data_IF_334988455102
#
_entry.id   IF_334988455102
#
_cell.length_a   1.000
_cell.length_b   1.000
_cell.length_c   1.000
_cell.angle_alpha   90.00
_cell.angle_beta   90.00
_cell.angle_gamma   90.00
#
_symmetry.space_group_name_H-M   'P 1'
#
loop_
_entity.id
_entity.type
_entity.pdbx_description
1 polymer ?
#
# COMPACT_ATOMS: atom_id res chain seq x y z
N UNK A 1 -10.25 -53.60 -33.45
CA UNK A 1 -10.43 -55.17 -33.11
C UNK A 1 -9.89 -54.96 -31.72
N UNK A 2 -10.85 -55.74 -30.64
CA UNK A 2 -10.59 -55.41 -29.20
C UNK A 2 -10.18 -57.56 -28.88
N UNK A 3 -9.17 -57.27 -27.53
CA UNK A 3 -8.29 -58.65 -27.07
C UNK A 3 -8.93 -58.52 -25.82
N UNK A 4 -9.72 -59.68 -25.87
CA UNK A 4 -10.60 -59.92 -24.80
C UNK A 4 -9.51 -60.97 -23.96
N UNK A 5 -9.36 -61.34 -22.76
CA UNK A 5 -8.35 -62.54 -21.74
C UNK A 5 -9.57 -62.65 -20.74
N UNK A 6 -9.64 -63.95 -21.01
CA UNK A 6 -10.32 -64.52 -19.64
C UNK A 6 -9.34 -65.99 -19.36
N UNK A 7 -9.62 -65.70 -18.21
CA UNK A 7 -9.34 -67.73 -17.14
C UNK A 7 -9.03 -67.55 -16.14
N UNK A 8 -9.86 -67.92 -14.85
CA UNK A 8 -9.98 -69.23 -14.28
C UNK A 8 -8.53 -69.67 -13.73
N UNK A 9 -8.66 -70.10 -12.62
CA UNK A 9 -9.42 -70.52 -11.82
C UNK A 9 -8.90 -71.75 -10.79
N UNK A 10 -8.69 -71.73 -9.70
CA UNK A 10 -8.32 -73.03 -8.61
C UNK A 10 -8.76 -72.39 -7.13
N UNK A 11 -9.61 -73.53 -6.67
CA UNK A 11 -9.69 -73.96 -5.02
C UNK A 11 -8.91 -74.43 -4.21
N UNK A 12 -8.90 -74.18 -3.13
CA UNK A 12 -8.93 -75.85 -2.06
C UNK A 12 -9.14 -75.09 -0.46
N UNK A 13 -10.04 -76.06 -0.09
CA UNK A 13 -10.27 -76.09 1.02
C UNK A 13 -9.49 -75.58 2.00
N UNK A 14 -9.94 -74.94 2.94
CA UNK A 14 -9.97 -74.73 4.63
C UNK A 14 -9.16 -75.80 5.79
N UNK A 15 -8.45 -74.86 6.65
CA UNK A 15 -8.42 -75.54 7.86
C UNK A 15 -8.52 -74.56 8.76
N UNK A 16 -9.75 -74.99 9.97
CA UNK A 16 -9.88 -74.03 11.27
C UNK A 16 -8.48 -73.88 12.24
N UNK A 17 -8.76 -73.19 12.88
CA UNK A 17 -7.88 -73.09 13.99
C UNK A 17 -8.65 -71.45 14.67
N UNK A 18 -9.36 -72.18 15.94
CA UNK A 18 -10.01 -70.98 16.78
C UNK A 18 -8.63 -70.37 18.01
N UNK A 19 -8.80 -68.86 17.75
CA UNK A 19 -7.66 -68.46 19.22
C UNK A 19 -7.88 -67.04 19.50
N UNK A 20 -9.21 -66.62 20.09
CA UNK A 20 -8.93 -65.00 20.88
C UNK A 20 -8.68 -63.72 20.18
N UNK A 21 -9.25 -63.13 20.22
CA UNK A 21 -9.79 -61.82 19.69
C UNK A 21 -8.74 -60.82 20.70
N UNK A 22 -8.07 -60.07 20.77
CA UNK A 22 -7.53 -58.83 21.88
C UNK A 22 -8.86 -57.83 21.14
N UNK A 23 -8.92 -56.81 22.50
CA UNK A 23 -9.82 -55.79 22.45
C UNK A 23 -9.82 -54.96 21.26
N UNK A 24 -10.98 -54.54 20.84
CA UNK A 24 -11.00 -53.31 19.84
C UNK A 24 -10.72 -51.98 20.21
N UNK A 25 -9.85 -51.69 19.66
CA UNK A 25 -9.01 -50.02 19.52
C UNK A 25 -10.20 -49.50 18.75
N UNK A 26 -11.34 -48.59 19.42
CA UNK A 26 -12.14 -47.78 18.97
C UNK A 26 -11.03 -46.85 18.19
N UNK A 27 -11.01 -47.06 16.78
CA UNK A 27 -10.73 -46.00 15.99
C UNK A 27 -11.60 -44.66 16.37
N UNK A 28 -10.93 -43.78 17.21
CA UNK A 28 -11.64 -42.50 16.38
C UNK A 28 -11.55 -41.65 15.69
N UNK A 29 -11.65 -41.86 14.87
CA UNK A 29 -11.93 -41.32 13.18
C UNK A 29 -12.11 -39.75 13.68
N UNK A 30 -10.99 -38.89 14.10
CA UNK A 30 -10.89 -37.61 14.06
C UNK A 30 -11.63 -37.17 13.10
N UNK A 31 -12.77 -36.96 12.03
CA UNK A 31 -13.28 -35.93 11.03
C UNK A 31 -12.68 -34.52 11.52
N UNK A 32 -11.39 -34.28 11.04
CA UNK A 32 -10.73 -32.96 10.94
C UNK A 32 -11.95 -32.28 10.07
N UNK A 33 -12.61 -31.58 10.54
CA UNK A 33 -13.57 -30.62 10.31
C UNK A 33 -12.98 -29.48 9.48
N UNK A 34 -12.78 -29.64 8.34
CA UNK A 34 -12.28 -28.85 7.07
C UNK A 34 -13.11 -27.85 7.23
N UNK A 35 -13.33 -26.91 7.88
CA UNK A 35 -13.97 -25.61 7.66
C UNK A 35 -13.75 -25.00 6.48
N UNK A 36 -14.14 -24.97 5.06
CA UNK A 36 -13.70 -24.24 4.33
C UNK A 36 -13.41 -22.70 4.66
N UNK A 37 -11.79 -22.41 4.44
CA UNK A 37 -11.84 -20.99 4.37
C UNK A 37 -12.51 -20.16 3.22
N UNK A 38 -13.24 -19.15 3.83
CA UNK A 38 -13.96 -18.35 3.01
C UNK A 38 -12.55 -17.73 2.26
N UNK A 39 -13.17 -16.95 1.13
CA UNK A 39 -11.68 -16.57 0.04
C UNK A 39 -11.83 -14.88 0.64
N UNK A 40 -10.96 -14.50 0.71
CA UNK A 40 -10.78 -12.78 1.47
C UNK A 40 -12.07 -12.39 0.74
N UNK A 41 -12.41 -10.94 0.92
CA UNK A 41 -13.04 -9.96 0.27
C UNK A 41 -12.10 -9.79 -0.21
N UNK A 42 -12.67 -8.65 -2.02
CA UNK A 42 -11.66 -8.43 -2.98
C UNK A 42 -11.29 -6.54 -2.29
N UNK A 43 -10.16 -6.55 -2.62
CA UNK A 43 -9.47 -5.12 -2.22
C UNK A 43 -8.70 -4.75 -3.45
N UNK A 44 -8.80 -3.45 -3.67
CA UNK A 44 -7.79 -2.43 -4.43
C UNK A 44 -6.30 -2.04 -3.74
N UNK A 45 -5.48 -2.45 -4.64
CA UNK A 45 -4.10 -2.23 -3.85
C UNK A 45 -4.48 -0.97 -3.76
N UNK A 46 -3.92 0.26 -2.58
CA UNK A 46 -3.61 1.39 -2.15
C UNK A 46 -3.03 2.06 -2.91
N UNK A 47 -1.55 1.59 -3.38
CA UNK A 47 -0.66 1.84 -4.02
C UNK A 47 -1.09 2.35 -5.39
N UNK A 48 -1.80 1.31 -6.24
CA UNK A 48 -2.28 1.72 -7.40
C UNK A 48 -3.20 2.59 -7.57
N UNK A 49 -3.92 2.73 -6.29
CA UNK A 49 -5.08 3.81 -6.30
C UNK A 49 -4.61 5.05 -5.97
N UNK A 50 -3.45 5.02 -5.52
CA UNK A 50 -2.57 6.24 -4.79
C UNK A 50 -1.90 6.98 -6.31
N UNK A 51 -1.40 5.82 -7.26
CA UNK A 51 -0.80 6.23 -8.78
C UNK A 51 -1.77 6.67 -9.55
N UNK A 52 -2.73 7.60 -9.10
CA UNK A 52 -3.71 8.53 -10.12
C UNK A 52 -3.41 9.93 -10.60
N UNK A 53 -2.99 10.29 -11.73
CA UNK A 53 -2.99 11.70 -12.30
C UNK A 53 -3.67 12.56 -11.78
N UNK A 54 -3.16 14.24 -11.75
CA UNK A 54 -3.77 14.69 -11.37
C UNK A 54 -3.68 15.84 -11.80
N UNK A 55 -4.27 16.92 -12.87
CA UNK A 55 -4.04 18.41 -13.78
C UNK A 55 -4.31 19.60 -12.41
N UNK A 56 -3.80 19.89 -12.28
CA UNK A 56 -4.02 21.64 -10.96
C UNK A 56 -4.22 21.96 -11.79
N UNK A 57 -4.45 22.36 -13.31
CA UNK A 57 -5.00 23.32 -14.43
C UNK A 57 -6.41 23.39 -14.26
N UNK A 58 -6.93 21.74 -14.35
CA UNK A 58 -8.05 21.85 -15.07
C UNK A 58 -8.63 21.06 -13.68
N UNK A 59 -8.75 20.44 -12.77
CA UNK A 59 -8.93 19.89 -11.79
C UNK A 59 -9.42 17.80 -12.50
N UNK A 60 -9.04 17.79 -13.69
CA UNK A 60 -8.76 16.77 -13.92
C UNK A 60 -8.09 15.50 -13.08
N UNK A 61 -8.65 14.81 -12.88
CA UNK A 61 -8.31 13.45 -11.99
C UNK A 61 -8.62 12.41 -12.91
N UNK A 62 -7.33 11.27 -13.38
CA UNK A 62 -7.22 10.19 -14.65
C UNK A 62 -6.65 9.29 -13.39
N UNK A 63 -7.79 8.28 -13.74
CA UNK A 63 -7.42 7.13 -13.19
C UNK A 63 -6.73 5.67 -14.50
N UNK A 64 -5.98 5.02 -14.34
CA UNK A 64 -5.17 4.32 -14.89
C UNK A 64 -5.79 2.61 -14.75
N UNK A 65 -5.07 1.81 -15.24
CA UNK A 65 -4.92 0.63 -15.07
C UNK A 65 -4.59 0.31 -13.75
N UNK A 66 -5.71 -0.43 -13.05
CA UNK A 66 -5.36 -0.47 -11.70
C UNK A 66 -5.70 -2.07 -11.05
N UNK A 67 -4.56 -2.26 -9.74
CA UNK A 67 -4.36 -3.60 -9.35
C UNK A 67 -5.58 -4.00 -8.24
N UNK A 68 -6.34 -5.03 -8.08
CA UNK A 68 -7.12 -5.92 -7.45
C UNK A 68 -6.62 -6.64 -6.79
N UNK A 69 -6.30 -7.10 -5.15
CA UNK A 69 -6.41 -8.49 -4.38
C UNK A 69 -7.25 -8.95 -4.47
N UNK A 70 -7.33 -10.52 -4.03
CA UNK A 70 -8.17 -11.41 -4.11
C UNK A 70 -9.43 -11.29 -4.83
N UNK A 71 -9.19 -10.87 -6.31
CA UNK A 71 -10.03 -10.80 -7.52
C UNK A 71 -11.06 -12.16 -7.38
N UNK A 72 -12.29 -12.09 -7.69
CA UNK A 72 -12.96 -13.37 -7.56
C UNK A 72 -12.75 -13.55 -9.42
N UNK A 73 -13.05 -15.11 -9.32
CA UNK A 73 -12.93 -16.28 -10.11
C UNK A 73 -14.23 -15.21 -11.63
N UNK A 74 -13.40 -15.69 -12.97
CA UNK A 74 -14.47 -15.03 -14.02
C UNK A 74 -14.67 -13.67 -14.88
N UNK A 75 -15.15 -13.55 -15.19
CA UNK A 75 -15.51 -11.62 -15.57
C UNK A 75 -15.68 -10.88 -14.32
N UNK A 76 -15.57 -9.86 -13.90
CA UNK A 76 -15.09 -8.85 -13.29
C UNK A 76 -15.85 -7.74 -13.67
N UNK A 77 -17.65 -7.11 -12.79
CA UNK A 77 -17.80 -6.01 -12.91
C UNK A 77 -17.39 -4.76 -12.01
N UNK A 78 -15.84 -4.32 -12.29
CA UNK A 78 -15.10 -3.42 -11.19
C UNK A 78 -15.45 -1.75 -12.24
N UNK A 79 -15.39 -1.37 -11.10
CA UNK A 79 -15.64 0.47 -11.71
C UNK A 79 -14.77 1.06 -10.10
N UNK A 80 -15.29 2.46 -10.49
CA UNK A 80 -14.82 3.23 -9.60
C UNK A 80 -16.20 4.53 -9.61
N UNK A 81 -16.53 4.65 -8.22
CA UNK A 81 -17.64 6.08 -7.77
C UNK A 81 -16.65 7.49 -7.50
N UNK A 82 -16.94 8.90 -8.17
CA UNK A 82 -16.46 9.68 -6.93
C UNK A 82 -17.66 10.35 -6.71
N UNK A 83 -17.77 10.27 -5.41
CA UNK A 83 -18.54 10.92 -4.49
C UNK A 83 -18.38 11.96 -3.43
N UNK A 84 -19.32 12.74 -2.98
CA UNK A 84 -19.01 14.04 -1.88
C UNK A 84 -19.37 13.28 -0.95
N UNK A 85 -19.08 14.16 0.06
CA UNK A 85 -18.86 14.54 1.66
C UNK A 85 -20.63 13.36 2.14
N UNK A 86 -21.15 13.44 1.44
CA UNK A 86 -22.87 13.08 1.61
C UNK A 86 -22.99 11.78 1.09
N UNK A 87 -21.97 10.75 0.16
CA UNK A 87 -22.06 9.76 -0.52
C UNK A 87 -22.89 9.90 -1.37
N UNK A 88 -23.47 10.97 -2.14
CA UNK A 88 -24.03 11.37 -3.51
C UNK A 88 -22.72 11.16 -4.29
N UNK A 89 -23.15 10.45 -5.68
CA UNK A 89 -22.37 9.87 -6.69
C UNK A 89 -22.54 11.39 -7.84
N UNK A 90 -21.06 11.79 -8.30
CA UNK A 90 -20.85 12.94 -9.39
C UNK A 90 -20.43 12.25 -10.31
N UNK A 91 -19.71 10.95 -10.57
CA UNK A 91 -19.44 10.60 -11.58
C UNK A 91 -18.78 9.13 -11.21
N UNK A 92 -19.08 8.13 -12.25
CA UNK A 92 -18.63 6.84 -12.40
C UNK A 92 -17.95 6.26 -13.51
N UNK A 93 -17.59 5.38 -13.60
CA UNK A 93 -16.35 4.73 -14.82
C UNK A 93 -16.44 3.04 -14.81
N UNK A 94 -16.28 2.27 -15.40
CA UNK A 94 -16.49 0.76 -15.61
C UNK A 94 -15.28 0.70 -16.04
N UNK A 95 -14.30 -0.06 -15.45
CA UNK A 95 -13.48 -1.26 -16.16
C UNK A 95 -13.78 -2.09 -17.28
N UNK A 96 -12.47 -3.05 -17.79
CA UNK A 96 -13.01 -3.86 -18.52
C UNK A 96 -13.25 -5.05 -17.77
N UNK A 97 -14.06 -6.14 -18.60
CA UNK A 97 -14.86 -7.35 -17.28
C UNK A 97 -13.78 -8.51 -17.45
N UNK A 98 -12.92 -8.30 -18.37
CA UNK A 98 -11.35 -9.66 -18.39
C UNK A 98 -10.61 -8.88 -17.69
N UNK A 99 -10.56 -9.64 -16.60
CA UNK A 99 -8.90 -9.07 -15.90
C UNK A 99 -7.86 -9.73 -15.96
N UNK A 100 -6.75 -8.95 -16.51
CA UNK A 100 -5.32 -9.70 -16.55
C UNK A 100 -4.88 -10.37 -14.99
N UNK A 101 -5.15 -11.82 -14.63
CA UNK A 101 -4.46 -12.69 -13.99
C UNK A 101 -3.21 -12.24 -13.40
N UNK A 102 -2.66 -12.13 -12.42
CA UNK A 102 -1.19 -12.04 -12.10
C UNK A 102 -0.86 -12.66 -10.66
N UNK A 103 0.17 -13.92 -10.59
CA UNK A 103 0.54 -14.35 -9.53
C UNK A 103 -0.95 -14.87 -8.30
N UNK A 104 -1.89 -15.62 -9.06
CA UNK A 104 -2.86 -16.44 -8.19
C UNK A 104 -3.89 -15.43 -7.95
N UNK A 105 -3.80 -14.77 -6.96
CA UNK A 105 -5.05 -13.94 -5.90
C UNK A 105 -4.79 -12.60 -6.76
N UNK A 106 -4.23 -11.97 -7.39
CA UNK A 106 -4.20 -10.74 -7.84
C UNK A 106 -4.44 -10.59 -9.32
N UNK A 107 -5.59 -9.48 -9.74
CA UNK A 107 -5.40 -9.59 -11.38
C UNK A 107 -5.08 -7.73 -11.35
N UNK A 108 -4.99 -7.27 -12.55
CA UNK A 108 -5.12 -6.16 -12.92
C UNK A 108 -5.92 -5.69 -13.88
N UNK A 109 -6.86 -4.41 -14.13
CA UNK A 109 -7.88 -4.32 -14.55
C UNK A 109 -7.45 -2.86 -15.15
N UNK A 110 -8.61 -3.33 -16.49
CA UNK A 110 -7.76 -2.00 -17.43
C UNK A 110 -8.90 -1.45 -17.72
N UNK A 111 -8.51 -0.07 -18.25
CA UNK A 111 -9.39 1.51 -18.36
C UNK A 111 -10.31 1.03 -19.71
N UNK A 112 -11.33 1.10 -19.92
CA UNK A 112 -12.03 1.24 -21.01
C UNK A 112 -12.50 2.52 -21.66
N UNK A 113 -11.12 2.81 -21.99
CA UNK A 113 -10.39 4.58 -22.70
C UNK A 113 -10.43 5.08 -20.96
N UNK A 114 -10.16 6.47 -21.27
CA UNK A 114 -9.57 7.46 -20.02
C UNK A 114 -10.45 7.22 -18.99
N UNK A 115 -10.14 6.77 -17.62
CA UNK A 115 -11.68 6.79 -16.21
C UNK A 115 -11.00 8.46 -15.72
N UNK A 116 -11.25 9.36 -16.63
CA UNK A 116 -11.25 10.59 -16.18
C UNK A 116 -12.53 11.34 -15.54
N UNK A 117 -12.40 12.41 -14.32
CA UNK A 117 -13.15 13.13 -13.70
C UNK A 117 -12.61 14.45 -13.44
N UNK A 118 -13.55 15.35 -13.95
CA UNK A 118 -13.11 16.79 -13.54
C UNK A 118 -13.59 17.05 -12.36
N UNK A 119 -13.13 17.84 -11.54
CA UNK A 119 -13.77 18.14 -10.12
C UNK A 119 -13.05 19.96 -9.93
N UNK A 120 -13.77 20.79 -9.98
CA UNK A 120 -13.96 22.06 -9.82
C UNK A 120 -14.22 22.51 -8.62
N UNK A 121 -15.05 22.06 -7.65
CA UNK A 121 -15.59 22.53 -6.82
C UNK A 121 -15.19 22.50 -5.27
N UNK A 122 -14.39 23.34 -4.88
CA UNK A 122 -14.19 22.48 -3.22
C UNK A 122 -14.75 22.24 -2.71
N UNK A 123 -14.73 20.79 -1.84
CA UNK A 123 -14.84 20.25 -0.72
C UNK A 123 -13.55 18.30 -0.34
N UNK A 124 -14.97 17.36 0.14
CA UNK A 124 -14.24 16.59 0.68
C UNK A 124 -14.82 15.86 -0.21
N UNK A 125 -14.13 14.73 -0.90
CA UNK A 125 -14.55 13.82 -1.84
C UNK A 125 -13.96 12.15 -1.59
N UNK A 126 -14.69 11.19 -2.05
CA UNK A 126 -14.11 10.21 -2.18
C UNK A 126 -13.81 9.20 -3.48
N UNK A 127 -12.79 8.56 -3.78
CA UNK A 127 -13.32 7.81 -5.02
C UNK A 127 -13.44 5.75 -4.09
N UNK A 128 -14.80 5.89 -4.22
CA UNK A 128 -15.61 4.39 -4.04
C UNK A 128 -15.25 3.79 -5.43
N UNK A 129 -14.12 2.14 -4.88
CA UNK A 129 -13.82 1.24 -6.00
C UNK A 129 -14.94 -0.14 -5.72
N UNK A 130 -15.39 -0.69 -6.60
CA UNK A 130 -16.88 -1.44 -6.92
C UNK A 130 -16.43 -2.18 -7.42
N UNK A 131 -16.74 -3.84 -6.82
CA UNK A 131 -16.86 -5.01 -7.84
C UNK A 131 -18.71 -5.43 -7.60
N UNK A 132 -19.07 -5.36 -8.88
CA UNK A 132 -20.59 -5.77 -8.95
C UNK A 132 -21.70 -4.93 -8.15
N UNK A 133 -21.13 -3.63 -8.14
CA UNK A 133 -21.77 -2.65 -7.56
C UNK A 133 -21.56 -2.25 -6.41
N UNK A 134 -20.49 -3.13 -5.94
CA UNK A 134 -20.77 -3.45 -4.13
C UNK A 134 -18.83 -2.54 -3.44
N UNK A 135 -19.61 -1.79 -2.72
CA UNK A 135 -17.95 -1.06 -2.40
C UNK A 135 -16.99 -2.05 -1.56
N UNK A 136 -15.63 -1.77 -2.69
CA UNK A 136 -14.77 -3.03 -1.90
C UNK A 136 -13.54 -2.12 -1.33
N UNK A 137 -13.10 -1.18 -1.76
CA UNK A 137 -12.30 0.02 -1.69
C UNK A 137 -12.41 1.31 -1.90
N UNK A 138 -12.14 2.43 -0.72
CA UNK A 138 -12.22 3.68 -0.88
C UNK A 138 -11.11 4.52 -0.78
N UNK A 139 -10.76 5.56 -1.66
CA UNK A 139 -9.45 6.28 -1.23
C UNK A 139 -10.25 8.14 -1.16
N UNK A 140 -10.61 8.54 0.50
CA UNK A 140 -10.94 9.94 0.41
C UNK A 140 -9.85 10.80 0.09
N UNK A 141 -10.23 12.04 0.07
CA UNK A 141 -9.54 13.15 -0.56
C UNK A 141 -10.26 14.92 -0.31
N UNK A 142 -9.35 15.71 -0.23
CA UNK A 142 -9.74 16.97 -0.40
C UNK A 142 -9.74 17.96 -1.58
N UNK A 143 -9.71 18.71 -2.37
CA UNK A 143 -9.80 19.75 -3.19
C UNK A 143 -10.15 21.42 -2.59
N UNK A 144 -9.12 21.92 -2.68
CA UNK A 144 -9.09 23.32 -2.60
C UNK A 144 -8.86 23.95 -3.80
N UNK A 145 -9.71 25.08 -4.46
CA UNK A 145 -8.67 25.91 -5.16
C UNK A 145 -8.65 27.13 -4.40
N UNK A 146 -7.57 27.00 -5.45
CA UNK A 146 -6.66 27.88 -5.16
C UNK A 146 -6.31 28.91 -6.52
N UNK A 147 -6.11 30.11 -5.85
CA UNK A 147 -5.51 31.29 -7.30
C UNK A 147 -4.18 31.42 -7.65
N UNK A 148 -3.90 31.00 -8.97
CA UNK A 148 -2.68 31.73 -9.14
C UNK A 148 -2.68 33.10 -9.99
N UNK A 149 -1.57 33.70 -10.12
CA UNK A 149 -1.57 35.32 -10.84
C UNK A 149 -2.00 36.11 -10.47
N UNK A 150 -1.02 37.46 -11.13
CA UNK A 150 -1.33 38.91 -10.93
C UNK A 150 -2.26 39.59 -11.16
N UNK A 151 -3.09 38.84 -12.52
CA UNK A 151 -4.09 39.34 -13.26
C UNK A 151 -5.34 39.51 -12.62
N UNK A 152 -6.12 40.90 -11.79
CA UNK A 152 -7.48 40.69 -11.04
C UNK A 152 -8.43 40.58 -11.53
N UNK A 153 -8.20 40.90 -12.77
CA UNK A 153 -9.30 40.55 -14.01
C UNK A 153 -9.41 39.21 -14.20
N UNK A 154 -8.44 38.27 -14.72
CA UNK A 154 -8.65 37.17 -15.27
C UNK A 154 -7.66 36.12 -14.39
N UNK A 155 -7.82 35.62 -13.03
CA UNK A 155 -7.31 35.12 -12.18
C UNK A 155 -6.93 33.57 -12.83
N UNK A 156 -6.32 33.10 -12.64
CA UNK A 156 -5.86 31.48 -12.98
C UNK A 156 -6.12 30.79 -11.55
N UNK A 157 -7.40 30.00 -11.87
CA UNK A 157 -7.47 28.65 -10.69
C UNK A 157 -6.37 28.18 -11.11
N UNK A 158 -5.81 27.25 -9.86
CA UNK A 158 -5.90 26.30 -9.91
C UNK A 158 -6.35 25.18 -8.77
N UNK A 159 -6.17 24.23 -8.39
CA UNK A 159 -6.61 23.20 -7.81
C UNK A 159 -5.47 22.46 -7.23
N UNK A 160 -5.82 22.16 -6.22
CA UNK A 160 -5.13 21.66 -4.89
C UNK A 160 -5.84 20.59 -4.06
N UNK A 161 -5.63 19.11 -4.66
CA UNK A 161 -6.12 17.81 -3.71
C UNK A 161 -4.74 17.56 -2.58
N UNK A 162 -5.28 17.27 -1.85
CA UNK A 162 -4.92 17.05 -0.33
C UNK A 162 -5.56 15.05 -0.49
N UNK A 163 -4.94 14.46 0.38
CA UNK A 163 -5.16 13.40 0.80
C UNK A 163 -4.60 12.00 1.05
N UNK A 164 -4.66 11.13 0.64
CA UNK A 164 -4.18 9.62 1.10
C UNK A 164 -2.47 9.88 0.52
N UNK A 165 -2.06 11.05 0.15
CA UNK A 165 -1.03 10.93 -0.89
C UNK A 165 0.01 11.37 0.48
N UNK A 166 -0.50 12.45 1.51
CA UNK A 166 0.27 13.18 2.62
C UNK A 166 0.00 12.20 3.55
N UNK A 167 -0.32 10.90 3.64
CA UNK A 167 -0.60 10.20 5.14
C UNK A 167 -0.03 9.18 4.57
N UNK A 168 0.26 8.04 3.92
CA UNK A 168 0.26 7.29 3.86
C UNK A 168 2.04 6.74 3.14
N UNK A 169 2.76 6.03 4.14
CA UNK A 169 3.59 5.42 2.93
C UNK A 169 3.92 3.98 3.20
N UNK A 170 5.72 3.08 2.74
CA UNK A 170 5.31 1.98 3.04
C UNK A 170 6.57 1.83 2.95
N UNK A 171 7.35 0.16 3.29
CA UNK A 171 8.57 0.12 3.62
C UNK A 171 8.21 -1.35 2.37
N UNK A 172 9.43 -1.47 1.55
CA UNK A 172 9.51 -2.87 0.98
C UNK A 172 11.28 -2.97 1.12
N UNK A 173 11.39 -4.44 1.34
CA UNK A 173 12.86 -5.23 1.45
C UNK A 173 13.17 -5.05 0.00
N UNK A 174 14.59 -4.41 0.12
CA UNK A 174 15.35 -4.51 -0.76
C UNK A 174 16.39 -5.19 -0.48
N UNK A 175 17.86 -5.64 -1.10
CA UNK A 175 18.54 -6.79 -0.76
C UNK A 175 20.08 -5.76 -1.11
N UNK A 176 21.34 -5.74 -0.34
CA UNK A 176 22.05 -5.56 -0.65
C UNK A 176 23.15 -6.68 0.22
N UNK A 177 24.09 -7.16 -0.36
CA UNK A 177 25.01 -8.37 0.03
C UNK A 177 24.31 -9.39 0.40
N UNK A 178 23.08 -9.42 0.13
CA UNK A 178 22.36 -10.88 0.71
C UNK A 178 21.86 -10.84 1.53
N UNK A 179 21.73 -9.50 2.28
CA UNK A 179 21.05 -9.43 3.40
C UNK A 179 19.79 -8.20 2.69
N UNK A 180 18.44 -8.29 3.76
CA UNK A 180 17.02 -7.45 3.51
C UNK A 180 17.61 -5.72 4.22
N UNK A 181 17.35 -4.74 3.58
CA UNK A 181 17.21 -3.73 3.71
C UNK A 181 16.07 -3.12 3.31
N UNK A 182 15.19 -2.29 4.49
CA UNK A 182 13.74 -1.31 4.11
C UNK A 182 14.39 -0.23 2.93
N UNK A 183 13.18 0.09 2.18
CA UNK A 183 13.49 1.24 1.23
C UNK A 183 11.91 1.62 1.92
N UNK A 184 11.70 2.84 1.89
CA UNK A 184 10.93 3.91 2.19
C UNK A 184 10.05 4.37 0.94
N UNK A 185 8.77 4.51 0.37
CA UNK A 185 8.36 4.46 -0.55
C UNK A 185 7.22 5.73 -0.34
N UNK A 186 7.25 6.49 -0.87
CA UNK A 186 5.99 7.29 -0.33
C UNK A 186 5.07 8.07 -1.27
N UNK A 187 4.49 9.21 -1.47
CA UNK A 187 4.10 10.04 -2.41
C UNK A 187 4.77 11.67 -1.93
N UNK A 188 5.75 11.91 -2.87
CA UNK A 188 6.15 13.32 -2.63
C UNK A 188 5.48 14.54 -3.74
N UNK A 189 5.57 16.10 -3.76
CA UNK A 189 5.48 16.69 -4.50
C UNK A 189 5.62 18.33 -4.10
N UNK A 190 5.30 18.98 -5.04
CA UNK A 190 5.60 20.41 -4.95
C UNK A 190 4.23 21.04 -3.64
N UNK A 191 3.52 20.41 -3.63
CA UNK A 191 2.35 20.18 -2.84
C UNK A 191 2.91 20.03 -1.39
N UNK A 192 3.93 19.80 -1.01
CA UNK A 192 4.70 19.55 -0.01
C UNK A 192 5.17 20.90 0.60
N UNK A 193 5.46 21.63 -0.58
CA UNK A 193 6.40 22.88 -0.30
C UNK A 193 5.89 24.26 0.40
N UNK A 194 5.73 25.33 0.87
CA UNK A 194 5.64 26.12 1.17
C UNK A 194 4.83 27.02 -0.26
N UNK A 195 3.39 27.74 0.12
CA UNK A 195 3.19 28.33 -0.92
C UNK A 195 4.23 29.39 -2.00
N UNK A 196 3.75 29.38 -3.12
CA UNK A 196 5.18 30.16 -4.39
C UNK A 196 6.07 29.40 -4.09
N UNK A 197 6.40 28.04 -3.40
CA UNK A 197 7.78 27.25 -3.52
C UNK A 197 7.62 26.14 -4.67
N UNK A 198 8.19 26.44 -5.34
CA UNK A 198 8.34 25.25 -6.91
C UNK A 198 9.61 23.98 -6.75
N UNK A 199 10.42 24.30 -5.72
CA UNK A 199 11.64 23.09 -5.59
C UNK A 199 12.10 23.08 -4.40
N UNK A 200 12.45 22.40 -4.04
CA UNK A 200 13.17 22.29 -2.91
C UNK A 200 14.02 20.78 -2.61
N UNK A 201 14.72 20.86 -2.11
CA UNK A 201 15.77 18.74 -1.42
C UNK A 201 14.88 18.78 -0.28
N UNK A 202 15.05 17.88 0.15
CA UNK A 202 14.89 16.92 1.66
C UNK A 202 15.55 15.78 2.02
N UNK A 203 15.48 15.65 3.39
CA UNK A 203 15.75 14.53 3.79
C UNK A 203 15.23 13.54 4.52
N UNK A 204 15.48 12.29 4.85
CA UNK A 204 14.92 11.75 5.66
C UNK A 204 16.00 11.46 6.60
N UNK A 205 15.20 11.14 7.80
CA UNK A 205 16.36 10.62 8.89
C UNK A 205 15.66 9.69 9.97
N UNK A 206 16.02 8.80 10.49
CA UNK A 206 15.42 7.62 11.32
C UNK A 206 15.93 8.18 12.91
N UNK A 207 15.08 8.19 13.19
CA UNK A 207 15.23 8.59 14.77
C UNK A 207 15.17 7.60 16.02
N UNK A 208 15.90 6.89 16.98
CA UNK A 208 15.20 6.31 18.41
C UNK A 208 15.51 7.21 19.52
N UNK A 209 14.55 6.99 19.94
CA UNK A 209 14.59 8.31 20.83
C UNK A 209 15.12 9.36 20.20
N UNK A 210 15.96 10.20 20.53
CA UNK A 210 16.72 11.66 20.67
C UNK A 210 17.64 11.68 19.49
N UNK A 211 18.01 10.54 19.16
CA UNK A 211 19.14 9.96 18.49
C UNK A 211 18.52 9.85 16.88
N UNK A 212 19.54 10.48 15.98
CA UNK A 212 19.37 10.40 14.79
C UNK A 212 20.52 8.85 14.14
N UNK A 213 19.62 7.51 14.02
CA UNK A 213 20.54 6.21 13.53
C UNK A 213 20.68 5.92 12.33
N UNK A 214 19.87 6.79 11.23
CA UNK A 214 20.32 6.65 10.14
C UNK A 214 19.70 7.87 9.03
N UNK A 215 19.96 8.40 8.09
CA UNK A 215 19.58 9.30 7.35
C UNK A 215 19.61 8.48 5.75
N UNK A 216 18.58 9.68 4.82
CA UNK A 216 19.18 8.90 3.35
C UNK A 216 20.43 10.08 3.34
N UNK A 217 20.85 9.77 1.38
CA UNK A 217 21.75 10.79 0.93
C UNK A 217 21.41 12.19 1.28
N UNK A 218 22.37 12.85 1.42
CA UNK A 218 21.66 14.44 1.16
C UNK A 218 21.65 15.18 -0.53
N UNK A 219 21.80 14.76 -1.28
CA UNK A 219 21.60 14.50 -2.28
C UNK A 219 20.84 14.20 -3.43
N UNK A 220 19.49 13.40 -2.30
CA UNK A 220 18.57 12.07 -3.07
C UNK A 220 17.64 12.15 -3.63
N UNK A 221 16.84 13.28 -2.68
CA UNK A 221 15.41 14.23 -2.97
C UNK A 221 15.37 15.70 -3.68
N UNK A 222 14.46 15.92 -4.59
CA UNK A 222 14.06 17.05 -4.95
C UNK A 222 12.52 16.69 -4.76
N UNK A 223 11.70 17.62 -4.48
CA UNK A 223 10.23 17.77 -4.94
C UNK A 223 9.96 18.45 -5.81
N UNK A 224 9.32 17.04 -6.66
CA UNK A 224 8.47 17.57 -8.46
C UNK A 224 7.33 18.56 -8.35
N UNK A 225 8.00 19.31 -9.02
CA UNK A 225 6.79 20.30 -9.41
C UNK A 225 5.00 19.94 -9.55
N UNK A 226 4.05 20.11 -9.20
CA UNK A 226 2.65 19.59 -9.05
C UNK A 226 2.51 19.05 -7.91
N UNK A 227 1.28 17.70 -8.61
CA UNK A 227 0.94 17.16 -7.58
C UNK A 227 1.96 15.91 -6.90
N UNK A 228 1.42 14.91 -6.02
CA UNK A 228 2.60 13.85 -5.40
C UNK A 228 3.32 12.78 -6.50
N UNK A 229 4.36 12.58 -6.29
CA UNK A 229 4.96 11.52 -7.33
C UNK A 229 5.46 10.28 -6.29
N UNK A 230 5.56 8.84 -7.02
CA UNK A 230 5.93 8.02 -6.12
C UNK A 230 7.42 8.44 -5.91
N UNK A 231 7.99 8.00 -4.64
CA UNK A 231 9.46 8.44 -4.70
C UNK A 231 9.88 7.48 -3.50
N UNK A 232 11.09 7.19 -3.60
CA UNK A 232 11.98 5.94 -3.20
C UNK A 232 12.96 6.63 -2.34
N UNK A 233 13.12 5.76 -0.88
CA UNK A 233 14.22 6.64 -0.17
C UNK A 233 14.68 5.79 0.66
N UNK A 234 16.00 5.81 0.57
CA UNK A 234 16.80 3.70 1.04
C UNK A 234 17.69 5.02 2.19
N UNK A 235 17.79 4.40 3.14
CA UNK A 235 18.46 4.67 4.85
C UNK A 235 19.70 4.21 4.71
N UNK A 236 20.71 5.14 5.24
CA UNK A 236 22.03 4.64 5.32
C UNK A 236 22.36 5.14 6.87
N UNK A 237 23.81 3.92 7.12
CA UNK A 237 24.40 4.36 8.21
C UNK A 237 24.79 5.79 8.43
N UNK A 238 24.66 6.93 9.42
CA UNK A 238 25.36 8.32 9.56
C UNK A 238 26.60 8.17 8.82
N UNK A 239 26.76 9.31 8.08
CA UNK A 239 27.83 9.58 7.03
C UNK A 239 28.36 10.65 6.42
N UNK A 240 29.56 10.94 6.12
CA UNK A 240 30.13 12.55 5.76
C UNK A 240 29.40 12.32 4.26
N UNK A 241 29.50 13.88 3.83
CA UNK A 241 29.04 13.72 1.85
C UNK A 241 30.10 12.98 1.52
N UNK A 242 31.68 12.92 1.73
CA UNK A 242 32.47 12.60 1.25
C UNK A 242 32.34 10.57 1.48
N UNK A 243 31.81 10.26 2.28
CA UNK A 243 31.98 8.62 2.87
C UNK A 243 30.27 8.52 1.36
N UNK A 244 29.77 9.27 0.96
CA UNK A 244 28.35 8.83 0.56
C UNK A 244 28.41 7.97 -0.42
N UNK A 245 29.45 7.84 -1.55
CA UNK A 245 29.55 6.85 -2.66
C UNK A 245 29.74 5.38 -2.05
N UNK A 246 30.11 5.13 -0.56
CA UNK A 246 30.25 3.59 0.18
C UNK A 246 29.17 3.75 1.74
N UNK A 247 28.27 4.83 1.63
CA UNK A 247 27.51 4.72 2.76
C UNK A 247 26.70 3.07 2.47
N UNK A 248 27.19 2.61 3.54
CA UNK A 248 26.06 1.22 3.35
C UNK A 248 24.40 1.62 4.15
N UNK A 249 23.63 0.77 3.63
CA UNK A 249 22.63 1.00 4.05
C UNK A 249 22.23 0.73 5.19
N UNK A 250 20.96 1.17 5.58
CA UNK A 250 20.29 0.92 7.47
C UNK A 250 19.56 -1.04 7.39
N UNK A 251 20.64 -1.88 7.95
CA UNK A 251 19.87 -3.04 7.70
C UNK A 251 18.85 -3.22 8.20
N UNK A 252 18.04 -4.20 7.82
CA UNK A 252 16.58 -4.51 8.59
C UNK A 252 17.02 -5.07 9.66
N UNK A 253 18.38 -5.91 9.70
CA UNK A 253 18.91 -6.05 11.19
C UNK A 253 19.17 -4.75 11.81
N UNK A 254 19.25 -3.68 11.27
CA UNK A 254 20.07 -2.33 12.00
C UNK A 254 17.97 -1.75 12.83
N UNK A 255 17.54 -1.78 11.95
CA UNK A 255 15.79 -1.75 12.42
C UNK A 255 14.94 -2.25 13.39
N UNK A 256 15.76 -3.99 13.65
CA UNK A 256 15.26 -4.63 14.38
C UNK A 256 15.56 -5.02 15.93
N UNK A 257 17.01 -4.19 16.15
CA UNK A 257 18.35 -4.62 17.30
C UNK A 257 17.64 -4.54 18.66
N UNK A 258 16.79 -2.93 18.68
CA UNK A 258 15.69 -2.93 19.74
C UNK A 258 14.41 -2.74 19.54
N UNK A 259 13.55 -3.11 20.31
CA UNK A 259 11.92 -3.08 20.41
C UNK A 259 11.73 -1.71 20.83
N UNK A 260 11.07 -1.13 20.33
CA UNK A 260 10.85 0.32 20.95
C UNK A 260 9.87 1.23 19.67
N UNK A 261 9.44 2.22 19.42
CA UNK A 261 9.33 3.32 18.59
C UNK A 261 10.50 4.22 18.21
N UNK A 262 10.60 4.04 16.56
CA UNK A 262 11.29 4.65 15.53
C UNK A 262 10.67 5.61 15.04
N UNK A 263 11.00 6.60 14.39
CA UNK A 263 10.55 7.80 14.04
C UNK A 263 11.33 8.17 13.39
N UNK A 264 11.09 8.27 11.62
CA UNK A 264 11.22 8.16 10.47
C UNK A 264 10.70 10.07 10.35
N UNK A 265 11.41 10.54 10.14
CA UNK A 265 11.01 12.47 10.01
C UNK A 265 11.61 12.49 7.78
N UNK A 266 10.35 13.23 7.48
CA UNK A 266 10.79 13.76 6.23
C UNK A 266 11.30 15.84 6.22
N UNK A 267 12.44 16.19 6.26
CA UNK A 267 12.72 17.33 6.30
C UNK A 267 12.70 17.95 5.25
N UNK A 268 13.08 19.66 5.12
CA UNK A 268 12.74 20.06 3.70
C UNK A 268 15.03 20.52 4.19
N UNK A 269 15.44 20.69 3.45
CA UNK A 269 16.99 21.03 3.02
C UNK A 269 16.88 22.51 4.07
N UNK A 270 16.17 23.04 3.04
CA UNK A 270 16.83 24.71 2.94
C UNK A 270 16.03 25.37 4.24
N UNK A 271 15.51 24.54 5.12
CA UNK A 271 14.94 25.32 6.29
C UNK A 271 14.70 24.41 7.76
N UNK A 272 15.08 23.37 7.52
CA UNK A 272 14.58 22.29 8.31
C UNK A 272 13.31 22.13 8.72
N UNK A 273 12.10 22.18 8.09
CA UNK A 273 10.78 22.17 7.99
C UNK A 273 10.76 20.66 8.33
N UNK A 274 9.84 20.58 8.90
CA UNK A 274 9.24 19.23 9.29
C UNK A 274 8.10 18.79 8.05
N UNK A 275 7.72 17.82 7.29
CA UNK A 275 7.44 17.62 6.01
C UNK A 275 6.54 16.30 6.60
N UNK A 276 6.99 15.62 6.90
CA UNK A 276 6.43 14.12 7.30
C UNK A 276 7.00 13.61 8.54
N UNK A 277 6.09 13.10 9.55
CA UNK A 277 6.84 12.11 10.49
C UNK A 277 6.33 10.78 10.24
N UNK A 278 6.73 9.50 10.22
CA UNK A 278 5.83 8.21 10.51
C UNK A 278 6.18 7.79 11.66
N UNK A 279 5.58 7.04 12.60
CA UNK A 279 6.00 6.48 13.90
C UNK A 279 5.88 5.20 13.17
N UNK A 280 7.22 4.14 13.76
CA UNK A 280 7.49 2.87 13.00
C UNK A 280 7.31 1.81 14.39
N UNK A 281 6.97 1.39 14.35
CA UNK A 281 6.80 0.31 16.01
C UNK A 281 7.86 -1.18 15.73
N UNK A 282 8.97 -1.29 16.53
CA UNK A 282 9.43 -2.63 16.16
C UNK A 282 8.87 -3.89 17.83
N UNK A 283 8.91 -4.69 17.67
CA UNK A 283 8.74 -5.42 18.50
C UNK A 283 8.89 -7.23 18.72
N UNK A 284 9.83 -7.65 19.52
CA UNK A 284 10.01 -9.15 19.46
C UNK A 284 10.84 -9.42 17.88
N UNK A 285 11.63 -8.23 17.13
CA UNK A 285 12.39 -8.29 16.42
C UNK A 285 12.13 -8.20 14.40
N UNK A 286 10.48 -7.23 14.83
CA UNK A 286 9.72 -7.29 13.53
C UNK A 286 9.32 -5.99 14.01
N UNK A 287 9.00 -4.96 12.73
CA UNK A 287 8.44 -3.95 12.60
C UNK A 287 7.08 -4.54 12.29
N UNK A 288 6.27 -3.69 13.24
CA UNK A 288 4.47 -4.30 12.92
C UNK A 288 4.19 -3.49 12.04
N UNK A 289 3.51 -3.91 11.65
CA UNK A 289 2.05 -3.76 10.33
C UNK A 289 1.26 -2.97 11.37
N UNK A 290 0.38 -1.65 10.14
CA UNK A 290 -0.40 -1.36 10.45
C UNK A 290 -1.64 -1.52 10.52
N UNK A 291 -2.40 -1.47 12.04
CA UNK A 291 -4.11 -2.42 12.06
C UNK A 291 -5.21 -2.63 10.63
N UNK A 292 -4.91 -1.31 10.09
CA UNK A 292 -5.38 -1.66 8.45
C UNK A 292 -4.83 -2.72 7.25
N UNK A 293 -4.20 -3.31 7.92
CA UNK A 293 -3.36 -4.19 6.96
C UNK A 293 -3.72 -5.78 7.17
N UNK A 294 -4.25 -5.83 8.45
CA UNK A 294 -5.16 -6.89 8.83
C UNK A 294 -5.93 -7.38 7.97
N UNK A 295 -6.27 -8.84 7.62
CA UNK A 295 -7.20 -8.99 6.83
C UNK A 295 -8.97 -9.15 7.49
N UNK A 296 -8.68 -9.24 8.82
CA UNK A 296 -10.09 -8.68 9.95
C UNK A 296 -9.90 -7.32 10.09
N UNK A 297 -9.84 -5.95 9.37
CA UNK A 297 -10.02 -4.99 9.50
C UNK A 297 -11.89 -4.35 9.03
N UNK A 298 -11.93 -3.60 9.91
CA UNK A 298 -13.29 -3.10 9.81
C UNK A 298 -13.54 -1.59 9.99
N UNK A 299 -14.21 -0.72 8.89
CA UNK A 299 -15.27 -1.64 7.99
C UNK A 299 -13.62 -1.89 6.56
N UNK A 300 -14.19 -3.33 6.09
CA UNK A 300 -13.47 -3.76 5.25
C UNK A 300 -12.67 -3.16 3.80
N UNK A 301 -13.66 -2.05 3.67
CA UNK A 301 -13.73 -0.66 2.60
C UNK A 301 -12.42 0.27 2.72
N UNK A 302 -12.09 -0.16 4.02
CA UNK A 302 -10.88 0.28 4.85
C UNK A 302 -9.55 -0.62 4.65
N UNK A 303 -9.84 -1.64 4.14
CA UNK A 303 -8.16 -2.36 4.03
C UNK A 303 -7.38 -2.05 3.07
N UNK A 304 -6.12 -2.14 3.75
CA UNK A 304 -5.08 -2.09 2.58
C UNK A 304 -3.94 -3.36 2.67
N UNK A 305 -3.83 -3.43 1.52
CA UNK A 305 -3.24 -4.40 0.94
C UNK A 305 -1.74 -4.44 1.14
N UNK A 306 -1.45 -5.76 1.85
CA UNK A 306 -0.37 -5.50 2.81
C UNK A 306 1.04 -6.62 1.17
N UNK A 307 0.75 -5.97 0.23
CA UNK A 307 1.79 -6.16 -1.09
C UNK A 307 1.32 -5.34 -2.42
N UNK A 308 2.33 -4.97 -2.46
CA UNK A 308 2.39 -3.24 -4.24
C UNK A 308 2.88 -4.38 -4.95
N UNK A 309 2.54 -3.41 -6.15
CA UNK A 309 3.30 -3.67 -7.17
C UNK A 309 4.75 -3.34 -7.69
N UNK A 310 5.59 -4.43 -8.06
CA UNK A 310 6.83 -4.34 -8.39
C UNK A 310 6.95 -4.10 -10.43
N UNK A 311 6.96 -3.08 -10.61
CA UNK A 311 7.57 -3.12 -12.11
C UNK A 311 9.12 -2.92 -12.61
N UNK A 312 9.69 -3.65 -13.33
CA UNK A 312 10.74 -3.89 -13.73
C UNK A 312 10.27 -4.19 -15.48
N UNK A 313 11.28 -4.33 -16.11
CA UNK A 313 11.28 -4.22 -17.57
C UNK A 313 10.98 -5.21 -18.07
N UNK A 314 10.44 -7.12 -17.55
CA UNK A 314 10.75 -8.02 -17.90
C UNK A 314 9.38 -8.84 -16.45
N UNK A 315 9.29 -8.27 -15.27
CA UNK A 315 8.66 -8.64 -14.37
C UNK A 315 7.31 -7.47 -13.87
N UNK A 316 6.68 -8.64 -13.72
CA UNK A 316 5.06 -7.76 -13.02
C UNK A 316 5.43 -8.61 -12.12
N UNK A 317 5.14 -8.37 -10.24
CA UNK A 317 4.80 -9.11 -9.63
C UNK A 317 4.62 -8.20 -8.12
N UNK A 318 4.65 -8.90 -7.28
CA UNK A 318 3.66 -8.53 -6.20
C UNK A 318 4.86 -8.50 -5.19
N UNK A 319 5.26 -7.80 -4.04
CA UNK A 319 5.94 -8.11 -3.17
C UNK A 319 5.04 -7.52 -1.68
N UNK A 320 5.92 -8.24 -0.33
CA UNK A 320 5.15 -7.40 1.00
C UNK A 320 5.58 -5.93 0.95
N UNK A 321 4.51 -5.40 1.56
CA UNK A 321 4.98 -4.03 2.28
C UNK A 321 4.67 -3.95 3.10
N UNK A 322 5.14 -3.11 4.42
CA UNK A 322 4.40 -2.82 5.75
C UNK A 322 4.29 -1.36 5.33
N UNK A 323 3.05 -0.98 5.53
CA UNK A 323 2.87 0.51 5.44
C UNK A 323 2.72 1.31 6.95
N UNK A 324 3.18 2.26 6.39
CA UNK A 324 3.41 3.29 7.85
C UNK A 324 2.54 4.60 7.44
N UNK A 325 2.17 4.80 8.54
CA UNK A 325 1.04 6.05 8.36
C UNK A 325 1.70 7.58 9.48
N UNK A 326 1.99 8.52 9.02
CA UNK A 326 2.68 9.89 9.10
C UNK A 326 1.86 10.91 10.08
N UNK A 327 2.08 11.07 11.44
CA UNK A 327 1.61 12.18 12.07
C UNK A 327 1.20 12.91 11.93
N UNK A 328 0.12 13.66 12.20
CA UNK A 328 0.10 15.50 11.98
C UNK A 328 1.90 15.61 12.51
N UNK A 329 2.27 17.25 11.67
CA UNK A 329 3.47 17.78 12.43
C UNK A 329 2.33 18.22 13.89
N UNK A 330 3.34 17.80 15.10
CA UNK A 330 2.97 18.68 16.57
C UNK A 330 3.21 20.21 15.91
N UNK A 331 2.08 20.91 16.35
CA UNK A 331 2.64 22.51 16.18
C UNK A 331 3.19 22.33 17.61
N UNK A 332 4.92 23.07 16.79
CA UNK A 332 5.06 23.58 17.78
C UNK A 332 5.12 24.81 18.53
N UNK A 333 4.41 24.43 19.84
CA UNK A 333 3.83 25.51 20.42
C UNK A 333 2.31 24.78 21.65
N UNK A 334 2.32 23.58 21.46
CA UNK A 334 1.01 23.28 22.26
C UNK A 334 1.76 22.18 23.22
N UNK A 335 2.86 22.26 23.37
CA UNK A 335 3.15 21.45 25.48
C UNK A 335 3.53 22.53 26.13
N UNK A 336 2.81 22.93 27.18
CA UNK A 336 2.98 23.67 28.30
C UNK A 336 1.81 24.01 28.86
N UNK A 337 0.86 23.56 29.29
CA UNK A 337 0.33 24.25 30.32
C UNK A 337 -0.93 22.93 30.90
N UNK A 338 -0.61 22.17 31.25
CA UNK A 338 -1.61 21.13 31.74
C UNK A 338 -0.81 20.51 33.21
N UNK A 339 0.00 21.55 34.14
CA UNK A 339 0.03 20.64 35.63
C UNK A 339 -0.24 22.01 36.30
N UNK A 340 -1.24 22.30 37.07
CA UNK A 340 -1.54 22.48 38.45
C UNK A 340 -2.10 21.80 39.57
#
# INVERSE_FOLDING_TARGET
MPLTFKRTGLAVLALSAITIAPASAHDVETDAIIVPMTAPEPAFTYQSMMNIYFDDESGLISIRDIDLAFAPEGEINAGVALVDSTNTVIASHTFYPDPRWREGVFARLSEVGPADFTLTEPGTYSLVYLIDGKPVSRLPFGLEQTSEGDDPFNPVKTYRFYGMWGVYGYLTMNTWKDAPFPELNLWLGGRDLAEGETKDMFVATLKHGDDVIAHSKETLGFFSQGHYKPTKISLFHPHTRREIPNAEPFMLSDWTRADGEYRLEITRTSDGALIRSFVINVKDGKVQNLPSTALTMEPHIDYITPRVTIKGANMYGFVEAIWVKSEPAKKSGEEAHEER
#
